data_IF_582845804582
#
_entry.id   IF_582845804582
#
_cell.length_a   1.000
_cell.length_b   1.000
_cell.length_c   1.000
_cell.angle_alpha   90.00
_cell.angle_beta   90.00
_cell.angle_gamma   90.00
#
_symmetry.space_group_name_H-M   'P 1'
#
loop_
_entity.id
_entity.type
_entity.pdbx_description
1 polymer ?
#
# COMPACT_ATOMS: atom_id res chain seq x y z
N UNK A 1 -0.89 16.37 -23.61
CA UNK A 1 -2.21 15.65 -23.53
C UNK A 1 -2.73 15.13 -22.36
N UNK A 2 -4.01 16.26 -22.03
CA UNK A 2 -4.82 15.84 -21.16
C UNK A 2 -5.66 14.77 -21.30
N UNK A 3 -6.31 14.33 -20.09
CA UNK A 3 -7.67 13.40 -20.23
C UNK A 3 -8.87 14.10 -20.79
N UNK A 4 -9.07 15.63 -21.14
CA UNK A 4 -10.52 15.80 -21.32
C UNK A 4 -10.06 15.90 -23.27
N UNK A 5 -8.30 16.13 -23.56
CA UNK A 5 -8.31 16.12 -25.05
C UNK A 5 -8.62 14.23 -25.74
N UNK A 6 -7.88 13.18 -24.57
CA UNK A 6 -7.89 12.16 -25.10
C UNK A 6 -9.67 11.31 -25.17
N UNK A 7 -10.23 12.34 -24.12
CA UNK A 7 -11.90 11.38 -23.75
C UNK A 7 -13.01 12.19 -24.51
N UNK A 8 -12.65 13.45 -25.02
CA UNK A 8 -13.55 14.22 -26.04
C UNK A 8 -13.49 13.85 -27.17
N UNK A 9 -12.30 12.92 -28.13
CA UNK A 9 -12.13 12.22 -29.14
C UNK A 9 -12.26 11.08 -29.73
N UNK A 10 -12.10 10.30 -28.61
CA UNK A 10 -12.43 8.82 -28.43
C UNK A 10 -12.50 8.26 -26.99
N UNK A 11 -13.46 6.80 -27.23
CA UNK A 11 -13.91 6.85 -26.45
C UNK A 11 -13.25 4.93 -26.06
N UNK A 12 -12.51 5.11 -24.31
CA UNK A 12 -11.71 4.06 -24.31
C UNK A 12 -12.28 3.49 -23.36
N UNK A 13 -13.44 2.77 -23.17
CA UNK A 13 -14.11 1.90 -22.02
C UNK A 13 -13.80 0.96 -22.60
N UNK A 14 -12.95 -0.05 -22.25
CA UNK A 14 -12.97 -1.57 -22.45
C UNK A 14 -13.25 -2.23 -21.40
N UNK A 15 -14.47 -3.04 -21.21
CA UNK A 15 -15.28 -3.81 -20.33
C UNK A 15 -14.75 -4.92 -20.28
N UNK A 16 -13.51 -5.61 -19.79
CA UNK A 16 -13.56 -6.96 -20.07
C UNK A 16 -13.72 -7.57 -18.77
N UNK A 17 -13.25 -8.84 -18.84
CA UNK A 17 -13.34 -9.50 -17.49
C UNK A 17 -12.08 -9.31 -16.87
N UNK A 18 -11.09 -9.36 -16.99
CA UNK A 18 -9.47 -9.02 -16.83
C UNK A 18 -9.62 -7.51 -16.17
N UNK A 19 -10.06 -6.63 -16.93
CA UNK A 19 -9.74 -5.11 -16.50
C UNK A 19 -11.02 -4.65 -15.15
N UNK A 20 -12.09 -5.58 -15.33
CA UNK A 20 -13.07 -5.32 -13.70
C UNK A 20 -12.43 -6.03 -12.69
N UNK A 21 -11.94 -7.37 -13.36
CA UNK A 21 -11.10 -8.13 -12.06
C UNK A 21 -10.37 -6.79 -11.18
N UNK A 22 -9.16 -6.44 -12.35
CA UNK A 22 -8.03 -5.51 -11.52
C UNK A 22 -8.68 -4.01 -11.44
N UNK A 23 -9.73 -3.50 -11.67
CA UNK A 23 -10.49 -2.47 -10.80
C UNK A 23 -11.07 -2.84 -9.60
N UNK A 24 -11.66 -4.36 -8.99
CA UNK A 24 -12.13 -4.72 -7.98
C UNK A 24 -10.60 -5.03 -6.78
N UNK A 25 -9.80 -5.15 -7.45
CA UNK A 25 -8.18 -5.29 -6.96
C UNK A 25 -8.04 -3.94 -6.55
N UNK A 26 -7.93 -3.13 -7.01
CA UNK A 26 -7.59 -1.70 -6.91
C UNK A 26 -8.17 -1.22 -5.55
N UNK A 27 -9.32 -1.28 -5.83
CA UNK A 27 -10.87 -1.03 -4.65
C UNK A 27 -10.33 -1.74 -3.72
N UNK A 28 -10.15 -3.06 -3.42
CA UNK A 28 -9.99 -3.51 -2.11
C UNK A 28 -8.49 -2.97 -1.43
N UNK A 29 -7.58 -3.16 -2.37
CA UNK A 29 -6.24 -2.54 -1.88
C UNK A 29 -6.48 -1.22 -1.20
N UNK A 30 -7.20 -0.47 -1.92
CA UNK A 30 -7.50 1.06 -0.89
C UNK A 30 -8.22 0.73 0.22
N UNK A 31 -9.20 -0.20 0.10
CA UNK A 31 -10.17 -0.67 1.48
C UNK A 31 -8.98 -1.40 2.51
N UNK A 32 -7.97 -2.07 1.94
CA UNK A 32 -7.62 -2.99 2.62
C UNK A 32 -6.01 -2.17 3.57
N UNK A 33 -5.77 -1.00 2.83
CA UNK A 33 -4.88 0.42 3.27
C UNK A 33 -5.55 0.79 4.53
N UNK A 34 -7.10 1.18 4.36
CA UNK A 34 -7.36 2.01 5.66
C UNK A 34 -7.88 1.20 6.51
N UNK A 35 -8.30 -0.13 6.25
CA UNK A 35 -8.91 -1.24 7.37
C UNK A 35 -7.22 -1.16 8.58
N UNK A 36 -6.32 -1.32 7.62
CA UNK A 36 -4.93 -1.73 8.29
C UNK A 36 -4.78 -0.70 9.17
N UNK A 37 -4.69 0.73 8.76
CA UNK A 37 -4.54 2.10 9.46
C UNK A 37 -5.40 1.96 10.63
N UNK A 38 -6.73 2.02 10.42
CA UNK A 38 -8.06 1.71 11.28
C UNK A 38 -7.42 0.82 12.62
N UNK A 39 -6.93 -0.72 12.29
CA UNK A 39 -6.49 -1.53 13.47
C UNK A 39 -5.43 -1.20 14.28
N UNK A 40 -4.88 -0.55 13.70
CA UNK A 40 -3.60 -0.20 14.26
C UNK A 40 -4.15 1.33 15.38
N UNK A 41 -4.59 2.00 14.98
CA UNK A 41 -5.61 3.06 15.58
C UNK A 41 -6.14 2.03 16.82
N UNK A 42 -6.78 1.35 17.02
CA UNK A 42 -8.04 0.48 17.57
C UNK A 42 -6.66 -0.10 18.26
N UNK A 43 -5.87 -0.87 18.45
CA UNK A 43 -4.84 -1.45 18.94
C UNK A 43 -4.49 -0.17 19.62
N UNK A 44 -3.76 1.23 19.35
CA UNK A 44 -3.17 2.00 20.09
C UNK A 44 -4.29 2.05 21.05
N UNK A 45 -5.65 2.72 20.91
CA UNK A 45 -6.27 2.76 21.41
C UNK A 45 -6.87 2.07 22.77
N UNK A 46 -6.66 0.81 22.69
CA UNK A 46 -6.97 0.03 23.56
C UNK A 46 -5.73 -0.11 24.66
N UNK A 47 -4.26 -0.03 24.09
CA UNK A 47 -3.42 0.47 24.85
C UNK A 47 -3.14 1.63 26.11
N UNK A 48 -4.61 2.49 25.53
CA UNK A 48 -3.97 3.52 26.63
C UNK A 48 -5.30 3.23 27.38
N UNK A 49 -6.27 3.06 27.22
CA UNK A 49 -7.90 2.39 27.83
C UNK A 49 -7.44 1.57 28.82
N UNK A 50 -6.70 0.39 28.76
CA UNK A 50 -6.60 -0.67 29.30
C UNK A 50 -5.71 -0.21 29.93
N UNK A 51 -5.98 0.25 31.58
CA UNK A 51 -5.66 1.11 32.92
C UNK A 51 -4.58 -0.15 33.59
N UNK A 52 -5.11 -1.56 33.65
CA UNK A 52 -4.49 -2.65 34.27
C UNK A 52 -4.14 -3.93 33.35
N UNK A 53 -2.72 -3.58 32.61
CA UNK A 53 -1.65 -3.96 32.23
C UNK A 53 -0.84 -5.08 32.95
N UNK A 54 -1.47 -5.41 34.02
CA UNK A 54 -0.76 -6.65 34.55
C UNK A 54 -1.25 -7.98 34.20
N UNK A 55 -2.57 -8.23 33.34
CA UNK A 55 -2.99 -9.24 32.73
C UNK A 55 -2.18 -9.36 31.31
N UNK A 56 -2.00 -8.10 30.74
CA UNK A 56 -1.54 -8.19 29.46
C UNK A 56 -0.06 -9.03 29.73
N UNK A 57 1.23 -8.52 30.96
CA UNK A 57 2.05 -9.07 30.93
C UNK A 57 2.24 -10.87 31.03
N UNK A 58 1.12 -11.43 30.84
CA UNK A 58 1.07 -12.62 30.45
C UNK A 58 0.94 -12.77 28.85
N UNK A 59 0.90 -11.86 27.90
CA UNK A 59 0.62 -11.94 25.98
C UNK A 59 1.62 -11.55 25.94
N UNK A 60 2.44 -10.34 26.15
CA UNK A 60 3.52 -10.24 25.81
C UNK A 60 5.13 -9.52 26.88
N UNK A 61 6.36 -10.25 26.18
CA UNK A 61 7.27 -9.50 26.99
C UNK A 61 7.83 -8.07 26.74
N UNK A 62 7.28 -7.34 25.75
CA UNK A 62 7.96 -5.96 25.59
C UNK A 62 6.98 -5.08 26.53
N UNK A 63 7.76 -4.54 27.42
CA UNK A 63 7.31 -3.36 28.12
C UNK A 63 6.23 -2.39 27.47
N UNK A 64 5.33 -1.72 28.12
CA UNK A 64 4.01 -0.63 27.73
C UNK A 64 4.42 0.49 26.97
N UNK A 65 5.67 1.05 28.50
CA UNK A 65 6.04 2.35 27.67
C UNK A 65 6.63 2.17 26.23
N UNK A 66 7.38 1.05 25.82
CA UNK A 66 7.47 0.81 24.35
C UNK A 66 6.44 0.35 23.59
N UNK A 67 5.70 -0.09 23.59
CA UNK A 67 4.70 -0.04 22.82
C UNK A 67 3.47 0.84 22.80
N UNK A 68 3.35 2.08 24.09
CA UNK A 68 3.28 3.52 23.76
C UNK A 68 3.64 3.82 22.78
N UNK A 69 4.76 4.14 23.14
CA UNK A 69 6.27 5.31 22.75
C UNK A 69 6.06 4.74 20.43
N UNK A 70 6.06 3.22 20.56
CA UNK A 70 6.34 3.33 19.09
C UNK A 70 5.37 3.10 17.86
N UNK A 71 3.82 2.40 18.73
CA UNK A 71 2.55 2.79 18.49
C UNK A 71 2.10 4.51 17.99
N UNK A 72 2.52 5.55 18.95
CA UNK A 72 2.21 6.61 19.14
C UNK A 72 2.91 7.32 17.47
N UNK A 73 4.45 7.13 18.23
CA UNK A 73 5.44 7.55 17.12
C UNK A 73 4.90 7.42 15.44
N UNK A 74 4.71 5.76 15.05
CA UNK A 74 4.93 5.34 13.89
C UNK A 74 3.29 5.90 13.30
N UNK A 75 2.42 5.98 13.99
CA UNK A 75 0.67 6.06 13.39
C UNK A 75 0.79 7.35 13.23
N UNK A 76 1.70 8.24 14.57
CA UNK A 76 1.88 9.93 14.11
C UNK A 76 2.55 10.18 12.73
N UNK A 77 3.48 9.38 11.97
CA UNK A 77 4.20 9.71 10.59
C UNK A 77 3.35 9.02 9.91
N UNK A 78 2.56 7.54 9.82
CA UNK A 78 1.68 7.26 8.63
C UNK A 78 0.55 8.22 8.31
N UNK A 79 0.16 8.88 9.48
CA UNK A 79 -0.83 9.85 9.25
C UNK A 79 0.17 11.20 8.86
N UNK A 80 0.86 11.59 9.16
CA UNK A 80 1.70 12.48 8.31
C UNK A 80 1.78 12.57 6.86
N UNK A 81 2.75 11.07 6.39
CA UNK A 81 2.92 10.88 5.17
C UNK A 81 1.77 10.18 4.55
N UNK A 82 0.21 10.01 4.42
CA UNK A 82 -0.85 9.84 4.40
C UNK A 82 -1.50 11.57 4.15
N UNK A 83 -1.89 12.76 5.22
CA UNK A 83 -2.09 13.47 4.48
C UNK A 83 -1.15 14.32 3.65
N UNK A 84 0.16 14.38 3.37
CA UNK A 84 1.28 14.87 2.47
C UNK A 84 1.07 13.96 1.23
N UNK A 85 0.93 13.16 0.89
CA UNK A 85 0.73 12.21 -0.21
C UNK A 85 -0.86 12.27 -1.02
N UNK A 86 -1.52 12.57 -0.16
CA UNK A 86 -3.29 12.97 -0.38
C UNK A 86 -3.65 14.47 -0.71
N UNK A 87 -2.22 15.45 -0.28
CA UNK A 87 -2.58 16.77 -0.32
C UNK A 87 -1.74 17.03 -2.08
N UNK A 88 -0.32 16.38 -2.47
CA UNK A 88 -0.12 16.32 -3.52
C UNK A 88 -0.61 15.61 -4.46
N UNK A 89 -1.13 14.28 -4.25
CA UNK A 89 -1.89 13.88 -5.55
C UNK A 89 -3.26 14.56 -5.43
N UNK A 90 -3.80 14.90 -4.72
CA UNK A 90 -5.01 16.17 -5.00
C UNK A 90 -4.58 17.45 -5.89
N UNK A 91 -3.58 17.94 -5.68
CA UNK A 91 -2.67 18.65 -6.62
C UNK A 91 -2.57 18.05 -7.89
N UNK A 92 -1.88 17.24 -7.91
CA UNK A 92 -1.78 16.24 -9.65
C UNK A 92 -3.48 16.06 -10.43
N UNK A 93 -4.30 15.46 -9.64
CA UNK A 93 -5.32 15.72 -9.54
C UNK A 93 -6.05 16.39 -10.66
N UNK A 94 -5.86 17.45 -9.97
CA UNK A 94 -6.34 18.63 -10.54
C UNK A 94 -5.85 19.37 -11.88
N UNK A 95 -4.68 19.05 -12.21
CA UNK A 95 -3.97 19.40 -13.46
C UNK A 95 -4.10 18.57 -14.22
N UNK A 96 -5.02 17.04 -14.52
CA UNK A 96 -5.79 16.76 -15.78
C UNK A 96 -4.60 15.90 -16.73
N UNK A 97 -3.65 16.19 -16.40
CA UNK A 97 -2.51 15.60 -17.43
C UNK A 97 -2.30 13.60 -16.73
N UNK A 98 -1.98 13.31 -18.30
CA UNK A 98 -1.94 11.56 -18.34
C UNK A 98 -0.67 11.44 -17.33
N UNK A 99 0.10 11.28 -18.19
CA UNK A 99 1.42 11.46 -17.87
C UNK A 99 1.77 11.33 -16.27
N UNK A 100 1.76 12.62 -15.88
CA UNK A 100 1.62 13.14 -14.35
C UNK A 100 1.01 12.41 -13.72
N UNK A 101 -0.39 11.96 -13.64
CA UNK A 101 -1.21 11.43 -13.02
C UNK A 101 -1.04 10.05 -13.19
N UNK A 102 -0.56 9.04 -14.06
CA UNK A 102 -0.41 8.32 -13.85
C UNK A 102 0.99 7.65 -13.11
N UNK A 103 1.64 8.32 -13.04
CA UNK A 103 2.95 8.29 -12.35
C UNK A 103 2.39 8.54 -10.46
N UNK A 104 1.57 9.33 -10.41
CA UNK A 104 1.24 9.09 -8.87
C UNK A 104 0.01 8.70 -8.37
N UNK A 105 0.56 7.99 -7.46
CA UNK A 105 -0.48 6.89 -6.81
C UNK A 105 -1.97 7.61 -6.32
N UNK A 106 -1.77 8.21 -5.95
CA UNK A 106 -3.33 9.07 -5.07
C UNK A 106 -4.04 9.41 -6.62
N UNK A 107 -3.35 9.92 -7.36
CA UNK A 107 -4.09 10.93 -8.71
C UNK A 107 -4.51 9.68 -9.55
N UNK A 108 -3.42 8.80 -9.51
CA UNK A 108 -3.88 7.62 -10.51
C UNK A 108 -5.54 7.00 -9.87
N UNK A 109 -5.55 6.87 -8.83
CA UNK A 109 -6.65 6.20 -7.81
C UNK A 109 -7.74 6.99 -7.65
N UNK A 110 -7.84 8.03 -7.48
CA UNK A 110 -8.80 9.65 -7.79
C UNK A 110 -9.60 9.64 -8.93
N UNK A 111 -8.60 9.33 -10.02
CA UNK A 111 -9.12 9.52 -11.33
C UNK A 111 -9.62 8.30 -12.01
N UNK A 112 -9.53 6.56 -11.36
CA UNK A 112 -9.99 5.38 -11.57
C UNK A 112 -10.72 5.68 -10.82
N UNK A 113 -11.16 6.03 -9.65
CA UNK A 113 -12.48 6.11 -8.89
C UNK A 113 -13.51 7.00 -9.52
N UNK A 114 -13.17 8.01 -9.82
CA UNK A 114 -14.26 9.35 -10.61
C UNK A 114 -14.78 8.48 -11.96
N UNK A 115 -13.69 8.23 -12.62
CA UNK A 115 -14.18 7.28 -14.53
C UNK A 115 -13.47 5.86 -14.20
N UNK A 116 -14.46 4.69 -14.91
CA UNK A 116 -14.12 3.39 -15.02
C UNK A 116 -13.38 3.65 -16.49
N UNK A 117 -13.59 4.89 -17.50
CA UNK A 117 -12.52 5.16 -18.25
C UNK A 117 -11.25 5.39 -18.22
N UNK A 118 -11.22 6.09 -17.72
CA UNK A 118 -10.24 6.65 -17.03
C UNK A 118 -8.85 5.77 -16.73
N UNK A 119 -9.86 4.63 -15.37
CA UNK A 119 -9.06 3.32 -15.33
C UNK A 119 -8.20 2.45 -16.46
N UNK A 120 -9.03 2.54 -17.78
CA UNK A 120 -9.25 1.85 -18.84
C UNK A 120 -7.86 2.32 -19.63
N UNK A 121 -8.26 3.95 -19.52
CA UNK A 121 -6.89 4.48 -20.25
C UNK A 121 -5.17 4.23 -19.30
N UNK A 122 -5.54 4.34 -18.52
CA UNK A 122 -4.45 3.52 -17.26
C UNK A 122 -4.06 2.11 -17.77
N UNK A 123 -4.43 1.50 -17.73
CA UNK A 123 -4.96 0.06 -18.05
C UNK A 123 -3.80 -0.26 -19.59
N UNK A 124 -4.34 0.27 -20.38
CA UNK A 124 -3.59 0.53 -21.84
C UNK A 124 -2.31 1.14 -21.82
N UNK A 125 -1.72 2.09 -20.93
CA UNK A 125 -0.42 2.15 -21.19
C UNK A 125 0.03 1.25 -19.59
N UNK A 126 -0.38 0.88 -19.30
CA UNK A 126 0.45 0.06 -18.08
C UNK A 126 0.43 -1.61 -18.79
N UNK A 127 0.36 -1.51 -19.72
CA UNK A 127 0.17 -3.39 -20.32
C UNK A 127 1.34 -3.93 -21.36
N UNK A 128 2.03 -3.13 -21.56
CA UNK A 128 3.12 -3.29 -22.52
C UNK A 128 4.25 -3.94 -22.19
N UNK A 129 4.52 -4.37 -21.18
CA UNK A 129 5.33 -5.31 -20.74
C UNK A 129 5.23 -5.38 -19.01
N UNK A 130 5.61 -6.90 -18.53
CA UNK A 130 5.92 -6.94 -16.85
C UNK A 130 7.06 -6.53 -16.74
N UNK A 131 8.18 -5.59 -17.17
CA UNK A 131 9.09 -4.59 -16.64
C UNK A 131 8.40 -3.36 -16.92
N UNK A 132 7.96 -3.15 -17.83
CA UNK A 132 7.52 -1.80 -17.52
C UNK A 132 6.63 -1.49 -16.39
N UNK A 133 5.69 -2.26 -16.12
CA UNK A 133 4.89 -2.57 -15.07
C UNK A 133 5.69 -2.35 -13.66
N UNK A 134 6.77 -3.16 -13.68
CA UNK A 134 7.73 -3.45 -12.71
C UNK A 134 8.59 -2.36 -12.07
N UNK A 135 9.27 -1.23 -13.34
CA UNK A 135 10.13 -0.43 -13.41
C UNK A 135 8.88 0.93 -12.89
N UNK A 136 7.67 1.16 -13.36
CA UNK A 136 6.56 2.18 -13.11
C UNK A 136 6.22 2.01 -11.31
N UNK A 137 6.11 0.40 -11.04
CA UNK A 137 5.98 0.31 -9.51
C UNK A 137 7.00 0.19 -8.79
N UNK A 138 8.38 0.41 -8.73
CA UNK A 138 9.18 0.93 -8.09
C UNK A 138 9.55 2.42 -7.58
N UNK A 139 9.14 3.07 -8.94
CA UNK A 139 9.10 4.50 -8.84
C UNK A 139 8.03 5.30 -7.92
N UNK A 140 6.53 4.33 -8.09
CA UNK A 140 5.95 4.86 -7.51
C UNK A 140 5.97 4.38 -5.74
N UNK A 141 6.61 3.29 -5.83
CA UNK A 141 6.75 2.45 -4.17
C UNK A 141 8.25 3.74 -3.37
N UNK A 142 9.32 3.83 -4.35
CA UNK A 142 10.21 4.70 -3.60
C UNK A 142 9.39 6.21 -3.43
N UNK A 143 8.22 7.15 -4.15
CA UNK A 143 7.81 8.11 -4.06
C UNK A 143 6.95 8.13 -3.01
N UNK A 144 5.77 6.89 -2.68
CA UNK A 144 5.16 7.33 -2.15
C UNK A 144 4.51 6.48 -0.81
N UNK A 145 5.26 5.01 -1.08
CA UNK A 145 4.93 4.46 0.32
C UNK A 145 6.31 3.59 1.02
N UNK A 146 7.50 3.58 0.19
CA UNK A 146 8.23 2.36 0.78
C UNK A 146 8.78 3.21 2.46
N UNK A 147 9.20 4.88 2.47
CA UNK A 147 9.28 5.52 3.56
C UNK A 147 8.25 5.12 4.62
N UNK A 148 7.07 5.16 4.36
CA UNK A 148 5.83 5.14 5.44
C UNK A 148 6.14 3.18 5.85
N UNK A 149 6.24 2.36 5.04
CA UNK A 149 6.56 0.76 5.25
C UNK A 149 7.36 0.83 6.17
N UNK A 150 8.58 1.45 5.98
CA UNK A 150 10.46 1.33 6.49
C UNK A 150 9.89 1.78 7.91
N UNK A 151 9.51 2.74 8.12
CA UNK A 151 10.26 3.49 9.37
C UNK A 151 8.55 3.75 10.37
N UNK A 152 7.81 3.97 9.65
CA UNK A 152 5.92 3.86 10.26
C UNK A 152 5.19 2.38 10.49
N UNK A 153 5.37 1.25 9.31
CA UNK A 153 4.70 0.23 9.62
C UNK A 153 5.42 -1.16 9.80
N UNK A 154 6.65 -1.22 9.38
CA UNK A 154 7.57 -2.12 9.80
C UNK A 154 7.83 -2.52 11.57
N UNK A 155 8.02 -1.14 12.34
CA UNK A 155 8.19 -1.28 13.91
C UNK A 155 7.44 -1.52 14.19
N UNK A 156 6.07 -1.67 14.38
CA UNK A 156 4.71 -1.83 14.69
C UNK A 156 4.54 -3.19 14.94
N UNK A 157 4.88 -3.40 13.30
CA UNK A 157 4.21 -4.58 13.36
C UNK A 157 5.43 -5.92 13.32
N UNK A 158 6.68 -5.52 13.27
CA UNK A 158 7.54 -6.27 14.04
C UNK A 158 7.21 -6.36 15.91
N UNK A 159 6.84 -5.52 16.38
CA UNK A 159 5.94 -5.95 17.78
C UNK A 159 4.64 -6.40 17.74
N UNK A 160 3.85 -6.17 17.36
CA UNK A 160 2.56 -7.34 17.04
C UNK A 160 2.39 -8.58 17.20
N UNK A 161 3.86 -8.64 15.47
CA UNK A 161 4.37 -10.45 15.44
C UNK A 161 5.04 -11.18 16.53
N UNK A 162 5.78 -9.85 17.56
CA UNK A 162 6.66 -10.54 18.47
C UNK A 162 5.53 -10.81 19.34
N UNK A 163 4.27 -10.25 20.18
CA UNK A 163 3.08 -10.43 20.63
C UNK A 163 2.58 -11.65 20.26
N UNK A 164 2.36 -11.73 19.00
CA UNK A 164 1.10 -13.18 18.45
C UNK A 164 2.62 -14.37 18.53
N UNK A 165 3.65 -14.32 18.33
CA UNK A 165 4.73 -15.30 18.50
C UNK A 165 4.91 -16.07 20.35
N UNK A 166 4.97 -14.62 20.94
CA UNK A 166 4.73 -15.32 22.39
C UNK A 166 3.57 -15.74 23.05
N UNK A 167 2.21 -15.83 22.17
CA UNK A 167 1.20 -15.69 23.13
C UNK A 167 0.94 -17.14 22.57
N UNK A 168 1.78 -17.57 20.83
CA UNK A 168 1.43 -18.99 20.40
C UNK A 168 2.28 -19.54 21.22
N UNK A 169 4.03 -19.06 21.65
CA UNK A 169 4.58 -20.04 22.29
C UNK A 169 4.69 -20.38 23.68
N UNK A 170 3.40 -19.32 24.58
CA UNK A 170 3.13 -19.78 25.61
C UNK A 170 1.10 -20.62 25.77
N UNK A 171 0.78 -20.82 24.70
CA UNK A 171 -0.54 -21.55 24.43
C UNK A 171 -0.22 -22.87 24.60
N UNK A 172 -0.35 -23.53 25.78
CA UNK A 172 0.23 -25.03 26.34
C UNK A 172 -1.05 -25.69 25.11
N UNK A 173 -1.87 -25.23 24.60
CA UNK A 173 -3.07 -26.31 23.78
C UNK A 173 -3.28 -26.44 21.96
N UNK A 174 -2.40 -25.36 21.71
CA UNK A 174 -2.37 -25.07 20.19
C UNK A 174 -1.50 -24.48 19.94
N UNK A 175 -1.11 -24.99 18.62
CA UNK A 175 -0.19 -24.12 17.72
C UNK A 175 -0.80 -23.17 16.59
N UNK A 176 -2.19 -23.00 16.59
CA UNK A 176 -3.04 -22.57 15.61
C UNK A 176 -3.41 -21.09 16.42
N UNK A 177 -3.11 -20.79 16.24
CA UNK A 177 -3.49 -18.68 16.80
C UNK A 177 -5.16 -18.79 16.39
N UNK A 178 -5.84 -19.15 15.55
CA UNK A 178 -7.11 -19.25 15.16
C UNK A 178 -8.01 -19.77 16.76
N UNK A 179 -7.40 -20.70 17.07
CA UNK A 179 -8.05 -21.58 18.01
C UNK A 179 -7.53 -20.97 19.48
N UNK A 180 -6.23 -20.44 19.67
CA UNK A 180 -5.46 -19.84 20.85
C UNK A 180 -6.36 -18.39 20.63
N UNK A 181 -7.00 -17.61 19.75
CA UNK A 181 -7.64 -16.54 20.27
C UNK A 181 -9.03 -16.92 20.34
N UNK A 182 -9.68 -17.98 20.13
CA UNK A 182 -10.84 -18.08 20.32
C UNK A 182 -11.03 -19.30 21.68
N UNK A 183 -9.80 -19.65 22.28
CA UNK A 183 -9.32 -19.87 23.89
C UNK A 183 -9.32 -18.45 24.82
N UNK A 184 -8.76 -17.67 24.22
CA UNK A 184 -8.30 -16.59 24.83
C UNK A 184 -9.99 -15.54 25.18
N UNK A 185 -10.73 -15.80 24.31
CA UNK A 185 -11.75 -14.86 24.10
C UNK A 185 -13.00 -15.60 24.85
N UNK A 186 -12.89 -16.62 25.66
CA UNK A 186 -13.35 -17.32 26.30
C UNK A 186 -12.93 -16.99 28.13
N UNK A 187 -12.00 -16.36 28.10
CA UNK A 187 -11.56 -16.12 29.55
C UNK A 187 -11.52 -14.38 29.17
N UNK A 188 -11.08 -13.34 28.50
CA UNK A 188 -11.46 -12.72 28.22
C UNK A 188 -11.05 -11.86 26.63
N UNK A 189 -12.57 -11.03 26.46
CA UNK A 189 -13.57 -10.84 25.10
C UNK A 189 -11.88 -10.07 24.76
N UNK A 190 -11.57 -9.01 25.49
CA UNK A 190 -11.04 -7.71 25.16
C UNK A 190 -9.82 -8.04 24.62
N UNK A 191 -8.55 -8.79 25.77
CA UNK A 191 -7.92 -9.45 24.35
C UNK A 191 -7.33 -10.18 23.67
N UNK A 192 -8.70 -10.82 23.20
CA UNK A 192 -9.27 -11.48 22.19
C UNK A 192 -9.07 -10.63 20.89
N UNK A 193 -10.10 -9.80 20.93
CA UNK A 193 -10.56 -8.81 19.81
C UNK A 193 -9.17 -8.36 19.66
N UNK A 194 -8.09 -7.10 20.73
CA UNK A 194 -7.07 -6.86 20.57
C UNK A 194 -5.86 -7.72 19.82
N UNK A 195 -5.99 -8.94 20.15
CA UNK A 195 -4.90 -10.10 19.80
C UNK A 195 -5.02 -10.39 17.96
N UNK A 196 -6.48 -10.48 17.88
CA UNK A 196 -7.52 -10.42 16.43
C UNK A 196 -7.21 -8.95 15.39
N UNK A 197 -6.88 -7.89 16.17
CA UNK A 197 -6.49 -6.64 15.65
C UNK A 197 -4.85 -6.69 15.11
N UNK A 198 -4.15 -7.20 15.85
CA UNK A 198 -2.97 -7.24 15.87
C UNK A 198 -2.19 -8.45 14.08
N UNK A 199 -3.02 -9.41 14.82
CA UNK A 199 -2.80 -10.52 13.90
C UNK A 199 -3.73 -10.24 12.32
N UNK A 200 -4.31 -9.73 12.14
CA UNK A 200 -5.07 -8.84 10.95
C UNK A 200 -3.88 -8.10 10.45
N UNK A 201 -3.38 -6.77 11.28
CA UNK A 201 -2.60 -6.09 10.51
C UNK A 201 -0.98 -6.65 10.44
N UNK A 202 -0.75 -7.95 11.20
CA UNK A 202 0.54 -8.02 11.11
C UNK A 202 0.43 -9.33 9.85
N UNK A 203 -0.72 -9.99 9.52
CA UNK A 203 -0.81 -10.73 7.93
C UNK A 203 -0.67 -9.64 6.58
N UNK A 204 -1.74 -8.67 7.11
CA UNK A 204 -1.58 -7.67 5.82
C UNK A 204 -0.37 -6.92 5.27
N UNK A 205 0.15 -6.53 6.56
CA UNK A 205 2.07 -6.15 6.23
C UNK A 205 2.34 -7.03 6.10
N UNK A 206 2.59 -8.41 6.94
CA UNK A 206 3.44 -9.82 5.75
C UNK A 206 3.15 -9.47 3.93
N UNK A 207 2.11 -9.75 3.55
CA UNK A 207 1.79 -9.78 1.96
C UNK A 207 2.12 -8.00 1.54
N UNK A 208 2.25 -7.44 1.87
CA UNK A 208 2.94 -6.02 1.15
C UNK A 208 4.33 -6.13 1.29
N UNK A 209 5.14 -6.72 2.54
CA UNK A 209 6.31 -6.95 2.49
C UNK A 209 7.05 -7.41 1.41
N UNK A 210 6.36 -8.77 1.41
CA UNK A 210 7.12 -9.63 -0.20
C UNK A 210 7.08 -8.52 -1.30
N UNK A 211 6.08 -7.26 -1.35
CA UNK A 211 6.31 -6.80 -2.64
C UNK A 211 7.04 -5.54 -2.01
N UNK A 212 7.46 -4.86 -0.82
CA UNK A 212 8.86 -3.75 -0.58
C UNK A 212 9.92 -4.62 -0.71
N UNK A 213 9.95 -5.76 -0.26
CA UNK A 213 11.58 -6.39 -0.61
C UNK A 213 11.78 -6.89 -1.98
N UNK A 214 11.12 -7.07 -2.56
CA UNK A 214 10.97 -7.17 -4.12
C UNK A 214 11.93 -5.87 -4.73
N UNK A 215 10.97 -4.69 -4.37
CA UNK A 215 10.99 -3.55 -4.68
C UNK A 215 12.24 -2.57 -4.23
N UNK A 216 13.24 -2.99 -2.87
CA UNK A 216 14.17 -2.86 -2.66
C UNK A 216 15.19 -3.12 -3.34
N UNK A 217 15.56 -4.71 -3.57
CA UNK A 217 16.00 -5.36 -3.88
C UNK A 217 16.08 -5.40 -6.09
N UNK A 218 15.36 -5.02 -6.33
CA UNK A 218 15.58 -4.63 -7.85
C UNK A 218 15.68 -2.98 -8.03
N UNK A 219 15.11 -2.70 -7.31
CA UNK A 219 15.74 -1.01 -7.51
C UNK A 219 17.23 -0.73 -7.88
N UNK A 220 18.04 -1.07 -7.05
CA UNK A 220 19.35 -0.91 -6.97
C UNK A 220 19.70 -1.42 -8.19
N UNK A 221 19.57 -2.76 -9.01
CA UNK A 221 19.95 -3.12 -10.46
C UNK A 221 19.54 -2.23 -11.48
N UNK A 222 18.08 -2.76 -11.11
CA UNK A 222 17.39 -1.87 -12.20
C UNK A 222 18.24 -0.35 -12.44
N UNK A 223 18.19 0.74 -11.50
CA UNK A 223 18.38 2.07 -11.57
C UNK A 223 19.88 2.39 -11.77
N UNK A 224 21.18 1.19 -11.33
CA UNK A 224 22.32 1.37 -12.10
C UNK A 224 22.14 0.50 -13.76
N UNK A 225 21.28 -0.47 -14.08
CA UNK A 225 21.54 -0.72 -15.24
C UNK A 225 20.67 0.17 -16.49
N UNK A 226 19.85 1.08 -15.93
CA UNK A 226 19.04 2.19 -17.19
C UNK A 226 20.56 3.24 -17.19
N UNK A 227 20.73 3.64 -16.08
CA UNK A 227 21.96 4.77 -15.96
C UNK A 227 22.97 4.12 -16.55
N UNK A 228 23.68 3.09 -16.78
CA UNK A 228 24.62 2.62 -18.07
C UNK A 228 23.96 2.99 -19.52
N UNK A 229 22.70 2.00 -19.61
CA UNK A 229 22.61 1.71 -21.16
C UNK A 229 22.08 3.20 -21.57
N UNK A 230 21.13 3.70 -21.26
CA UNK A 230 20.38 5.07 -21.62
C UNK A 230 21.33 6.16 -21.39
N UNK A 231 22.23 6.49 -20.16
CA UNK A 231 22.64 7.58 -19.56
C UNK A 231 21.96 8.88 -18.74
N UNK A 232 20.79 8.09 -19.08
CA UNK A 232 19.07 9.32 -18.25
C UNK A 232 19.33 8.94 -16.62
N UNK A 233 18.72 9.49 -16.07
CA UNK A 233 17.93 9.34 -14.63
C UNK A 233 17.32 8.85 -14.65
N UNK A 234 16.81 7.59 -13.70
CA UNK A 234 15.51 6.95 -13.51
C UNK A 234 14.37 7.47 -13.66
N UNK A 235 13.72 8.62 -12.80
CA UNK A 235 13.00 10.09 -12.96
C UNK A 235 12.53 9.82 -14.44
N UNK A 236 13.96 10.74 -14.99
CA UNK A 236 13.86 11.08 -16.91
C UNK A 236 13.06 9.83 -17.84
N UNK A 237 13.90 8.94 -17.43
CA UNK A 237 13.28 7.20 -17.78
C UNK A 237 11.92 7.20 -18.12
N UNK A 238 11.47 7.37 -16.95
CA UNK A 238 9.87 6.74 -16.34
C UNK A 238 8.99 7.70 -17.14
N UNK A 239 9.32 9.42 -16.98
CA UNK A 239 8.53 10.46 -17.43
C UNK A 239 8.25 9.64 -18.83
N UNK A 240 10.00 9.83 -19.74
CA UNK A 240 10.07 9.16 -21.51
C UNK A 240 9.24 8.06 -21.55
N UNK A 241 9.03 7.17 -20.81
CA UNK A 241 8.72 6.00 -20.99
C UNK A 241 7.04 5.75 -21.17
N UNK A 242 6.66 6.54 -20.19
CA UNK A 242 5.17 7.01 -19.87
C UNK A 242 4.62 7.50 -20.69
N UNK A 243 5.32 8.76 -21.24
CA UNK A 243 4.72 9.90 -22.39
C UNK A 243 5.11 9.09 -23.73
N UNK A 244 6.10 8.47 -24.21
CA UNK A 244 5.82 7.95 -25.19
C UNK A 244 4.33 6.40 -25.45
N UNK A 245 4.56 6.04 -24.39
CA UNK A 245 3.32 5.16 -24.24
C UNK A 245 1.89 5.20 -24.41
N UNK A 246 1.87 6.78 -24.15
CA UNK A 246 0.59 7.60 -24.02
C UNK A 246 0.38 8.13 -25.16
N UNK A 247 1.71 8.34 -26.15
CA UNK A 247 1.44 8.99 -27.53
C UNK A 247 1.07 7.93 -28.86
N UNK A 248 1.52 6.87 -28.28
CA UNK A 248 1.68 5.43 -29.10
C UNK A 248 0.21 5.04 -29.28
N UNK A 249 -0.82 4.85 -27.90
CA UNK A 249 -1.80 4.62 -27.87
C UNK A 249 -2.91 5.44 -28.42
N UNK A 250 -2.82 7.48 -28.56
CA UNK A 250 -3.53 8.19 -28.79
C UNK A 250 -3.46 7.93 -30.46
N UNK A 251 -2.28 8.09 -31.26
CA UNK A 251 -2.22 7.43 -32.36
C UNK A 251 -2.52 6.31 -33.07
N UNK A 252 -2.77 4.95 -32.40
CA UNK A 252 -3.56 3.89 -32.28
C UNK A 252 -4.67 4.29 -32.76
N UNK A 253 -5.25 5.04 -31.65
CA UNK A 253 -7.08 5.57 -31.89
C UNK A 253 -7.11 6.38 -33.29
N UNK A 254 -6.84 7.29 -33.18
CA UNK A 254 -6.40 8.05 -34.47
C UNK A 254 -6.47 7.36 -35.98
N UNK A 255 -6.23 6.15 -36.01
CA UNK A 255 -5.84 5.15 -37.38
C UNK A 255 -6.71 4.48 -37.16
N UNK A 256 -7.50 3.73 -36.43
CA UNK A 256 -9.07 3.40 -35.88
C UNK A 256 -10.19 4.16 -36.38
#
# INVERSE_FOLDING_TARGET
>A
ITFDDMTSEHSFKNVTFLNVLRYIVMVLTIVLQFSFLASDIYTLIQIYVLGNWANYHSISYVPILAYKIIFTACIGISIMFLIITWWYGTYVYKTNRVVRSYLDDVAMNLHSLNSFEKFCIYRQISTKSFYDWFVISIYQSWHFSIYNWLFADTPRQMLNGATIAYTISNSFTSSNIVHIVKDIANRNSQEAILLSFMTFSFFVWVIFTVKYLAVLLSSACICSSIRKKDGVTFSKFIHKMVADAVLEMYDEQDKK
#
